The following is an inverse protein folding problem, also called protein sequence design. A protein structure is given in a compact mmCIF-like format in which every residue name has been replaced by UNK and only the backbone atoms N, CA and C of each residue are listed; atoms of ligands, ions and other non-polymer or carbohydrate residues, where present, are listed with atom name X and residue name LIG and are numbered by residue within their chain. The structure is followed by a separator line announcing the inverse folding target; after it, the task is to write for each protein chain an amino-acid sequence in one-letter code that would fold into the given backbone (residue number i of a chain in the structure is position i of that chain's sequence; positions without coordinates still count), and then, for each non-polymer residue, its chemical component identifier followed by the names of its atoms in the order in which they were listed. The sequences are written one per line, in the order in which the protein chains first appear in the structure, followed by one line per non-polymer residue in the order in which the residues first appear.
data_IF_160786391721
#
_entry.id   IF_160786391721
#
_cell.length_a   1.000
_cell.length_b   1.000
_cell.length_c   1.000
_cell.angle_alpha   90.00
_cell.angle_beta   90.00
_cell.angle_gamma   90.00
#
_symmetry.space_group_name_H-M   'P 1'
#
loop_
_entity.id
_entity.type
_entity.pdbx_description
1 polymer ?
#
# COMPACT_ATOMS: atom_id res chain seq x y z
N UNK A 1 -6.81 29.43 14.48
CA UNK A 1 -5.87 28.49 14.34
C UNK A 1 -4.70 29.11 14.32
N UNK A 2 -4.21 30.43 14.27
CA UNK A 2 -2.73 30.53 14.49
C UNK A 2 -2.03 30.64 16.28
N UNK A 3 -3.32 30.18 17.20
CA UNK A 3 -2.94 30.33 18.51
C UNK A 3 -2.78 28.88 18.89
N UNK A 4 -3.58 28.09 18.48
CA UNK A 4 -2.98 26.14 18.09
C UNK A 4 -1.95 25.93 17.38
N UNK A 5 -1.35 26.70 16.12
CA UNK A 5 -0.48 26.31 15.84
C UNK A 5 0.94 26.79 16.80
N UNK A 6 0.62 28.03 17.26
CA UNK A 6 1.94 28.71 18.30
C UNK A 6 1.84 28.10 19.38
N UNK A 7 0.83 27.11 19.98
CA UNK A 7 1.06 26.33 21.03
C UNK A 7 2.00 25.03 20.60
N UNK A 8 1.75 24.34 19.52
CA UNK A 8 2.50 23.13 18.75
C UNK A 8 3.72 23.62 18.97
N UNK A 9 3.90 25.07 18.28
CA UNK A 9 5.76 25.00 18.05
C UNK A 9 6.54 25.62 19.80
N UNK A 10 5.22 25.86 20.87
CA UNK A 10 5.55 25.79 22.05
C UNK A 10 6.02 24.61 22.61
N UNK A 11 5.22 23.63 22.38
CA UNK A 11 5.41 22.18 22.70
C UNK A 11 6.80 21.04 22.06
N UNK A 12 6.71 21.89 20.92
CA UNK A 12 8.03 21.58 20.06
C UNK A 12 9.12 21.59 20.66
N UNK A 13 9.39 22.80 21.44
CA UNK A 13 10.47 23.20 22.24
C UNK A 13 10.83 22.70 23.75
N UNK A 14 9.59 21.51 23.94
CA UNK A 14 10.03 21.11 25.64
C UNK A 14 10.44 20.05 25.05
N UNK A 15 11.85 20.19 25.58
CA UNK A 15 12.70 18.54 25.24
C UNK A 15 12.46 17.59 26.25
N UNK A 16 11.46 17.87 27.22
CA UNK A 16 11.33 16.50 28.40
C UNK A 16 9.90 16.05 27.66
N UNK A 17 9.58 16.15 26.87
CA UNK A 17 7.96 15.24 26.17
C UNK A 17 8.86 14.04 26.14
N UNK A 18 7.95 12.88 26.86
CA UNK A 18 8.35 11.01 27.14
C UNK A 18 7.27 10.61 25.86
N UNK A 19 6.09 11.07 25.05
CA UNK A 19 4.95 10.64 24.36
C UNK A 19 6.24 10.31 22.84
N UNK A 20 6.39 9.21 23.31
CA UNK A 20 7.11 8.28 21.83
C UNK A 20 6.20 7.74 20.96
N UNK A 21 5.11 7.72 21.24
CA UNK A 21 3.99 8.01 20.06
C UNK A 21 3.80 9.59 19.16
N UNK A 22 2.87 8.81 17.72
CA UNK A 22 2.63 9.80 16.77
C UNK A 22 1.08 9.96 17.35
N UNK A 23 1.46 11.69 17.47
CA UNK A 23 -0.70 11.68 18.25
C UNK A 23 -1.36 11.75 17.17
N UNK A 24 -1.43 11.26 15.78
CA UNK A 24 -2.26 10.81 15.08
C UNK A 24 -2.93 9.73 14.98
N UNK A 25 -2.12 8.72 15.60
CA UNK A 25 -2.26 6.93 15.60
C UNK A 25 -3.62 6.18 16.50
N UNK A 26 -3.97 7.03 17.47
CA UNK A 26 -5.59 7.03 18.15
C UNK A 26 -6.51 7.36 17.25
N UNK A 27 -6.38 8.57 16.59
CA UNK A 27 -7.07 8.79 15.20
C UNK A 27 -7.44 8.30 14.04
N UNK A 28 -6.15 7.47 13.64
CA UNK A 28 -6.28 6.10 12.61
C UNK A 28 -6.65 5.26 13.18
N UNK A 29 -6.76 4.65 14.03
CA UNK A 29 -7.22 3.71 14.78
C UNK A 29 -8.94 3.48 14.59
N UNK A 30 -9.39 5.14 15.05
CA UNK A 30 -10.73 5.02 14.59
C UNK A 30 -11.08 5.20 13.09
N UNK A 31 -10.61 5.24 12.46
CA UNK A 31 -10.51 5.09 10.85
C UNK A 31 -10.57 4.19 10.26
N UNK A 32 -9.58 2.93 10.99
CA UNK A 32 -9.79 1.66 10.70
C UNK A 32 -10.68 0.68 10.83
N UNK A 33 -11.00 -0.14 9.22
CA UNK A 33 -11.53 -1.44 9.25
C UNK A 33 -10.88 -2.40 9.62
N UNK A 34 -10.84 -3.68 10.54
CA UNK A 34 -10.04 -4.77 11.07
C UNK A 34 -9.55 -5.49 9.84
N UNK A 35 -9.73 -5.42 8.57
CA UNK A 35 -9.38 -6.19 7.65
C UNK A 35 -8.57 -5.20 6.80
N UNK A 36 -8.38 -3.62 7.26
CA UNK A 36 -7.21 -3.17 6.76
C UNK A 36 -6.50 -3.00 7.60
N UNK A 37 -6.60 -3.09 8.84
CA UNK A 37 -5.03 -3.54 10.23
C UNK A 37 -4.61 -4.97 9.79
N UNK A 38 -5.25 -6.00 8.97
CA UNK A 38 -4.91 -7.39 8.88
C UNK A 38 -3.62 -6.87 7.49
N UNK A 39 -4.15 -6.19 6.41
CA UNK A 39 -3.62 -5.80 5.18
C UNK A 39 -2.33 -5.20 5.95
N UNK A 40 -2.59 -4.22 6.85
CA UNK A 40 -0.68 -3.47 7.22
C UNK A 40 0.28 -4.24 7.96
N UNK A 41 -0.68 -5.41 9.00
CA UNK A 41 0.28 -6.78 9.70
C UNK A 41 0.90 -7.11 9.22
N UNK A 42 0.13 -7.47 7.59
CA UNK A 42 0.70 -8.62 6.65
C UNK A 42 1.92 -7.69 5.74
N UNK A 43 1.50 -6.91 5.44
CA UNK A 43 2.41 -5.78 4.85
C UNK A 43 3.80 -5.45 5.12
N UNK A 44 3.35 -5.90 7.21
CA UNK A 44 4.82 -5.48 7.74
C UNK A 44 5.56 -6.41 7.82
N UNK A 45 4.90 -7.80 8.44
CA UNK A 45 5.67 -9.19 8.57
C UNK A 45 6.30 -9.86 6.92
N UNK A 46 5.06 -9.80 5.56
CA UNK A 46 5.66 -10.25 4.44
C UNK A 46 6.32 -9.55 3.50
N UNK A 47 6.14 -8.04 3.54
CA UNK A 47 6.76 -7.01 3.16
C UNK A 47 5.76 -6.09 1.88
N UNK A 48 6.73 -5.77 0.76
CA UNK A 48 5.84 -4.88 -0.31
C UNK A 48 5.23 -6.20 -0.75
N UNK A 49 4.05 -5.70 -1.64
CA UNK A 49 2.65 -6.73 -2.66
C UNK A 49 2.71 -6.34 -4.14
N UNK A 50 2.75 -7.52 -4.77
CA UNK A 50 2.95 -7.25 -6.06
C UNK A 50 1.18 -6.77 -6.29
N UNK A 51 1.05 -6.13 -7.37
CA UNK A 51 0.12 -5.38 -8.06
C UNK A 51 0.15 -5.10 -9.66
N UNK A 52 -1.11 -5.12 -9.99
CA UNK A 52 -0.99 -5.34 -11.88
C UNK A 52 -2.07 -4.29 -12.23
N UNK A 53 -1.92 -3.40 -13.08
CA UNK A 53 -2.54 -3.03 -14.28
C UNK A 53 -2.85 -3.71 -15.50
N UNK A 54 -4.11 -4.07 -15.82
CA UNK A 54 -4.43 -4.91 -17.30
C UNK A 54 -4.72 -3.38 -18.32
N UNK A 55 -4.13 -3.11 -19.34
CA UNK A 55 -4.70 -1.89 -20.24
C UNK A 55 -4.36 -3.06 -21.36
N UNK A 56 -5.19 -1.90 -22.57
CA UNK A 56 -4.96 -2.37 -23.80
C UNK A 56 -3.08 -2.14 -24.40
N UNK A 57 -2.76 -2.91 -25.12
CA UNK A 57 -1.83 -3.18 -26.31
C UNK A 57 -2.36 -2.28 -27.39
N UNK A 58 -1.52 -1.13 -27.97
CA UNK A 58 -1.50 -0.94 -29.24
C UNK A 58 -0.32 -1.77 -30.15
N UNK A 59 -0.55 -2.03 -31.76
CA UNK A 59 0.13 -2.10 -32.44
C UNK A 59 1.48 -1.20 -31.82
N UNK A 60 2.61 -1.55 -32.19
CA UNK A 60 3.73 -0.92 -32.01
C UNK A 60 3.59 0.54 -32.58
N UNK A 61 3.52 1.73 -32.20
CA UNK A 61 3.16 2.82 -32.62
C UNK A 61 1.66 3.76 -32.85
N UNK A 62 0.79 3.07 -32.16
CA UNK A 62 -0.28 3.32 -31.98
C UNK A 62 -0.31 3.78 -30.22
N UNK A 63 -0.94 5.24 -29.76
CA UNK A 63 -0.90 5.82 -29.00
C UNK A 63 -1.72 5.68 -27.63
N UNK A 64 -2.61 5.13 -28.06
CA UNK A 64 -3.90 5.03 -26.90
C UNK A 64 -4.11 3.71 -26.13
N UNK A 65 -3.37 3.56 -24.98
CA UNK A 65 -3.42 2.37 -23.88
C UNK A 65 -4.35 2.90 -23.25
N UNK A 66 -5.80 2.41 -23.61
CA UNK A 66 -6.86 1.94 -22.10
C UNK A 66 -6.46 1.43 -20.96
N UNK A 67 -6.65 2.25 -19.45
CA UNK A 67 -6.96 0.99 -19.15
C UNK A 67 -7.95 0.10 -18.22
N UNK A 68 -8.37 -1.07 -18.97
CA UNK A 68 -9.05 -2.23 -18.30
C UNK A 68 -9.32 -2.66 -16.99
N UNK A 69 -8.39 -3.04 -16.21
CA UNK A 69 -8.56 -3.70 -14.73
C UNK A 69 -7.07 -2.71 -13.75
N UNK A 70 -7.47 -2.07 -12.88
CA UNK A 70 -6.44 -1.13 -11.73
C UNK A 70 -6.23 -1.99 -10.81
N UNK A 71 -4.93 -2.30 -10.63
CA UNK A 71 -4.89 -2.50 -9.03
C UNK A 71 -5.04 -3.90 -8.75
N UNK A 72 -5.48 -5.15 -9.21
CA UNK A 72 -5.40 -6.17 -9.68
C UNK A 72 -4.23 -6.68 -8.29
N UNK A 73 -4.48 -7.58 -7.59
CA UNK A 73 -3.51 -8.12 -6.48
C UNK A 73 -4.11 -9.09 -5.70
N UNK A 74 -3.24 -9.38 -5.00
CA UNK A 74 -3.84 -10.74 -3.98
C UNK A 74 -3.49 -10.26 -2.63
N UNK A 75 -3.91 -8.72 -1.82
CA UNK A 75 -3.58 -8.50 -0.29
C UNK A 75 -4.97 -9.31 -0.28
N UNK A 76 -5.80 -9.69 -0.78
CA UNK A 76 -7.18 -9.49 -0.17
C UNK A 76 -7.22 -11.60 0.82
N UNK A 77 -6.81 -12.65 0.01
CA UNK A 77 -6.33 -13.25 0.14
C UNK A 77 -5.32 -14.18 1.12
N UNK A 78 -4.14 -12.78 1.27
CA UNK A 78 -3.13 -13.33 1.81
C UNK A 78 -3.40 -12.95 2.97
N UNK A 79 -4.04 -12.12 3.46
CA UNK A 79 -4.42 -11.19 4.58
C UNK A 79 -5.06 -12.16 5.09
N UNK A 80 -5.81 -13.13 4.70
CA UNK A 80 -7.35 -13.85 4.98
C UNK A 80 -8.28 -13.08 5.11
N UNK A 81 -8.71 -11.78 4.39
CA UNK A 81 -9.72 -11.20 4.66
C UNK A 81 -11.13 -11.68 4.44
N UNK A 82 -12.24 -10.98 5.23
CA UNK A 82 -13.61 -11.49 5.03
C UNK A 82 -14.00 -11.40 4.03
N UNK A 83 -13.90 -10.04 3.23
CA UNK A 83 -14.94 -9.44 2.28
C UNK A 83 -13.85 -9.28 1.20
N UNK A 84 -13.72 -9.76 -0.04
CA UNK A 84 -12.83 -9.92 -0.63
C UNK A 84 -12.35 -8.65 -1.94
N UNK A 85 -13.82 -8.64 -1.98
CA UNK A 85 -14.93 -7.08 -2.91
C UNK A 85 -14.43 -5.59 -2.06
N UNK A 86 -14.37 -5.99 -0.86
CA UNK A 86 -13.87 -4.85 -0.65
C UNK A 86 -12.63 -3.94 -0.40
N UNK A 87 -11.68 -4.98 -1.08
CA UNK A 87 -10.67 -4.60 -0.86
C UNK A 87 -10.25 -3.34 -1.38
N UNK A 88 -10.32 -2.79 -2.66
CA UNK A 88 -10.03 -1.46 -3.32
C UNK A 88 -10.32 -0.17 -2.51
N UNK A 89 -11.32 -0.41 -1.80
CA UNK A 89 -12.38 0.60 -0.78
C UNK A 89 -10.93 0.51 0.57
N UNK A 90 -10.47 -0.72 1.05
CA UNK A 90 -9.42 -0.64 2.02
C UNK A 90 -8.05 -0.11 1.53
N UNK A 91 -7.65 -0.41 0.07
CA UNK A 91 -6.30 0.06 -0.66
C UNK A 91 -6.87 1.67 -0.57
N UNK A 92 -7.40 1.81 -0.93
CA UNK A 92 -8.36 3.68 -1.18
C UNK A 92 -7.75 4.40 0.61
N UNK A 93 -8.64 3.90 1.52
CA UNK A 93 -8.25 4.28 2.64
C UNK A 93 -6.91 4.38 3.49
N UNK A 94 -5.97 3.47 3.83
CA UNK A 94 -4.82 3.64 3.68
C UNK A 94 -3.90 3.98 2.98
N UNK A 95 -4.18 4.45 1.07
CA UNK A 95 -3.34 5.44 0.72
C UNK A 95 -3.99 6.51 1.15
N UNK A 96 -5.16 7.04 1.60
CA UNK A 96 -5.53 8.51 1.52
C UNK A 96 -4.96 8.33 3.59
N UNK A 97 -5.18 7.37 4.11
CA UNK A 97 -4.73 7.49 5.70
C UNK A 97 -3.03 8.04 5.73
N UNK A 98 -2.11 7.81 4.33
CA UNK A 98 -0.92 7.90 4.03
C UNK A 98 -0.03 7.09 4.49
N UNK A 99 -0.61 5.34 5.24
CA UNK A 99 0.09 4.19 5.25
C UNK A 99 0.64 3.50 4.63
N UNK A 100 0.16 3.42 2.97
CA UNK A 100 0.95 2.88 2.25
C UNK A 100 0.77 3.89 0.52
N UNK A 101 2.27 3.34 -0.44
CA UNK A 101 2.64 3.74 -1.21
C UNK A 101 1.43 2.76 -2.33
N UNK A 102 1.26 3.62 -3.22
CA UNK A 102 1.15 2.64 -4.70
C UNK A 102 2.09 2.89 -5.65
N UNK A 103 2.57 1.87 -5.99
CA UNK A 103 4.03 2.79 -6.57
C UNK A 103 3.89 1.70 -8.20
N UNK A 104 4.70 2.42 -8.92
CA UNK A 104 4.62 2.69 -10.14
C UNK A 104 5.86 1.16 -10.74
N UNK A 105 6.39 0.83 -9.76
CA UNK A 105 7.45 0.09 -10.18
C UNK A 105 7.22 -0.85 -9.14
N UNK A 106 8.22 -2.57 -9.75
CA UNK A 106 7.56 -3.71 -9.59
C UNK A 106 8.41 -3.83 -8.46
N UNK A 107 7.96 -4.87 -7.72
CA UNK A 107 8.37 -5.41 -5.99
C UNK A 107 10.02 -6.36 -6.78
N UNK A 108 10.56 -6.50 -5.85
CA UNK A 108 11.98 -7.10 -6.59
C UNK A 108 11.93 -8.91 -6.98
N UNK A 109 11.51 -9.63 -6.38
CA UNK A 109 10.58 -11.05 -6.22
C UNK A 109 9.66 -10.67 -7.77
N UNK A 110 10.43 -11.38 -9.18
CA UNK A 110 9.58 -11.15 -10.44
C UNK A 110 8.57 -12.62 -10.12
N UNK A 111 9.05 -13.60 -9.85
CA UNK A 111 8.34 -14.89 -9.05
C UNK A 111 6.80 -15.16 -8.36
N UNK A 112 6.37 -13.75 -7.61
CA UNK A 112 5.38 -13.54 -6.95
C UNK A 112 4.67 -13.05 -7.95
N UNK A 113 4.45 -11.87 -9.36
CA UNK A 113 4.24 -11.25 -10.25
C UNK A 113 3.51 -12.79 -11.45
N UNK A 114 4.04 -14.03 -11.37
CA UNK A 114 3.82 -15.01 -12.11
C UNK A 114 2.50 -15.58 -11.44
N UNK A 115 2.74 -15.77 -10.24
CA UNK A 115 1.50 -16.48 -9.16
C UNK A 115 0.17 -15.13 -9.50
N UNK A 116 0.69 -14.19 -9.30
CA UNK A 116 -0.71 -12.81 -9.88
C UNK A 116 -1.04 -12.93 -11.10
N UNK A 117 -0.09 -12.97 -11.95
CA UNK A 117 -1.13 -12.98 -13.22
C UNK A 117 -1.59 -14.01 -13.64
N UNK A 118 -1.33 -15.31 -13.05
CA UNK A 118 -2.09 -16.80 -13.06
C UNK A 118 -3.37 -16.68 -12.52
N UNK A 119 -3.91 -15.54 -11.55
CA UNK A 119 -5.16 -15.28 -10.79
C UNK A 119 -6.21 -15.34 -11.83
N UNK A 120 -7.56 -16.02 -11.71
CA UNK A 120 -8.51 -15.44 -12.07
C UNK A 120 -9.39 -14.32 -12.99
N UNK A 121 -9.30 -13.19 -11.96
CA UNK A 121 -9.28 -12.02 -12.31
C UNK A 121 -8.76 -11.34 -13.46
N UNK A 122 -6.81 -11.30 -13.27
CA UNK A 122 -6.40 -11.02 -14.14
C UNK A 122 -6.26 -11.56 -15.38
N UNK A 123 -6.14 -13.17 -15.42
CA UNK A 123 -6.65 -13.51 -16.98
C UNK A 123 -7.84 -13.06 -17.43
N UNK A 124 -9.19 -12.94 -16.84
CA UNK A 124 -10.55 -12.63 -17.62
C UNK A 124 -9.92 -11.27 -17.67
N UNK A 125 -9.62 -10.32 -16.97
CA UNK A 125 -9.21 -9.11 -17.91
C UNK A 125 -8.63 -8.76 -18.94
N UNK A 126 -7.46 -9.79 -18.74
CA UNK A 126 -6.41 -9.90 -20.02
C UNK A 126 -6.94 -10.56 -21.38
N UNK A 127 -8.00 -11.46 -21.28
CA UNK A 127 -8.73 -11.93 -22.13
C UNK A 127 -9.93 -11.48 -22.70
N UNK A 128 -10.42 -9.95 -22.29
CA UNK A 128 -11.26 -9.37 -22.59
C UNK A 128 -10.78 -8.07 -23.59
N UNK A 129 -9.52 -8.12 -23.90
CA UNK A 129 -8.92 -7.41 -25.19
C UNK A 129 -8.28 -8.12 -25.96
N UNK A 130 -8.24 -8.47 -27.07
CA UNK A 130 -6.95 -8.72 -28.11
C UNK A 130 -6.11 -8.41 -28.26
N UNK A 131 -4.96 -7.32 -27.50
CA UNK A 131 -3.87 -7.42 -26.94
C UNK A 131 -3.95 -6.79 -25.54
N UNK A 132 -3.45 -7.21 -24.59
CA UNK A 132 -3.44 -6.69 -23.42
C UNK A 132 -1.92 -6.35 -23.52
N UNK A 133 -2.12 -5.50 -22.30
CA UNK A 133 -0.32 -5.07 -21.82
C UNK A 133 -0.43 -5.36 -19.93
N UNK A 134 0.38 -6.36 -19.61
CA UNK A 134 0.30 -6.19 -17.99
C UNK A 134 1.15 -5.10 -17.75
N UNK A 135 0.89 -4.46 -16.58
CA UNK A 135 1.95 -3.13 -15.92
C UNK A 135 1.65 -3.97 -14.58
N UNK A 136 3.05 -3.83 -14.31
CA UNK A 136 3.81 -4.65 -12.86
C UNK A 136 3.59 -3.32 -12.13
N UNK A 137 2.97 -3.04 -11.33
CA UNK A 137 3.23 -2.36 -9.58
C UNK A 137 3.57 -2.98 -8.04
N UNK A 138 3.82 -2.53 -7.71
CA UNK A 138 3.80 -2.83 -6.23
C UNK A 138 3.04 -2.05 -4.81
N UNK A 139 2.39 -2.15 -3.55
CA UNK A 139 2.21 -1.80 -2.65
C UNK A 139 3.04 -2.06 -1.46
N UNK A 140 3.92 -0.31 -0.86
CA UNK A 140 4.28 -0.67 0.42
C UNK A 140 3.60 -0.11 0.96
N UNK A 141 4.32 -0.30 2.73
CA UNK A 141 4.02 0.57 3.68
C UNK A 141 4.56 2.10 3.57
N UNK A 142 4.44 3.16 3.94
CA UNK A 142 5.32 3.96 3.96
C UNK A 142 6.19 4.09 5.28
N UNK A 143 6.79 4.98 5.43
CA UNK A 143 7.77 4.90 6.95
C UNK A 143 6.74 5.39 7.99
N UNK A 144 5.86 6.13 7.66
CA UNK A 144 4.69 6.48 8.62
C UNK A 144 3.86 5.27 8.76
N UNK A 145 3.24 4.66 7.83
CA UNK A 145 2.71 3.21 8.24
C UNK A 145 3.47 2.13 9.00
N UNK A 146 4.62 1.98 8.73
CA UNK A 146 5.32 1.10 9.29
C UNK A 146 5.76 1.02 11.24
N UNK A 147 6.20 2.56 11.22
CA UNK A 147 5.96 3.17 12.50
C UNK A 147 4.70 2.65 13.38
N UNK A 148 3.91 3.13 12.85
CA UNK A 148 2.24 2.83 12.81
C UNK A 148 1.66 1.58 13.34
N UNK A 149 2.18 0.68 12.56
CA UNK A 149 2.27 -0.81 12.57
C UNK A 149 3.29 -1.22 14.01
N UNK A 150 4.39 -0.83 13.99
CA UNK A 150 4.93 -1.62 14.96
C UNK A 150 4.42 -0.99 15.95
N UNK A 151 4.00 0.56 16.23
CA UNK A 151 4.02 0.36 17.61
C UNK A 151 2.43 0.67 18.43
N UNK A 152 1.36 0.44 17.17
CA UNK A 152 -0.19 0.26 17.38
C UNK A 152 -0.90 -1.20 16.97
N UNK A 153 0.03 -1.77 16.74
CA UNK A 153 -1.08 -2.88 15.21
C UNK A 153 -0.36 -4.41 16.15
N UNK A 154 0.96 -4.47 16.76
CA UNK A 154 1.72 -5.52 16.95
C UNK A 154 2.38 -5.53 18.69
N UNK A 155 2.80 -6.74 18.70
CA UNK A 155 3.46 -6.58 19.97
C UNK A 155 5.59 -6.32 19.20
N UNK A 156 6.15 -6.04 21.07
CA UNK A 156 7.36 -5.65 20.51
C UNK A 156 8.45 -6.31 20.35
N UNK A 157 8.01 -7.71 20.15
CA UNK A 157 8.94 -9.06 19.73
C UNK A 157 8.49 -8.41 18.23
N UNK A 158 7.47 -8.73 17.37
CA UNK A 158 7.38 -8.51 16.10
C UNK A 158 8.09 -7.28 15.56
N UNK A 159 7.29 -6.08 16.20
CA UNK A 159 8.19 -4.67 16.06
C UNK A 159 9.61 -4.49 16.27
N UNK A 160 10.52 -5.16 16.98
CA UNK A 160 11.90 -5.18 16.85
C UNK A 160 12.42 -6.02 16.04
N UNK A 161 11.85 -6.94 15.39
CA UNK A 161 11.98 -8.07 14.85
C UNK A 161 12.45 -7.83 13.14
N UNK A 162 13.45 -8.71 12.46
CA UNK A 162 13.95 -8.56 11.08
C UNK A 162 12.77 -8.54 10.04
N UNK A 163 12.26 -7.58 9.75
CA UNK A 163 10.91 -6.88 9.51
C UNK A 163 12.17 -7.15 7.73
N UNK A 164 11.17 -7.18 6.69
CA UNK A 164 11.68 -6.56 5.06
C UNK A 164 11.26 -5.70 5.01
N UNK A 165 12.08 -4.95 4.30
CA UNK A 165 12.64 -3.69 3.53
C UNK A 165 11.03 -2.70 2.56
N UNK A 166 10.28 -2.00 3.21
CA UNK A 166 9.47 -1.00 2.21
C UNK A 166 10.39 0.31 1.61
N UNK A 167 10.61 -0.07 0.10
CA UNK A 167 11.52 1.19 -0.35
C UNK A 167 10.57 2.47 -0.94
N UNK A 168 10.58 3.29 -0.51
CA UNK A 168 9.99 4.64 -1.11
C UNK A 168 10.05 4.67 -2.85
N UNK A 169 9.00 4.92 -3.40
CA UNK A 169 9.10 5.38 -4.89
C UNK A 169 9.66 6.08 -5.30
N UNK A 170 10.71 5.86 -5.75
CA UNK A 170 11.70 7.03 -6.81
C UNK A 170 10.55 8.04 -7.06
N UNK A 171 10.61 9.44 -6.97
CA UNK A 171 10.52 10.77 -7.52
C UNK A 171 10.31 10.30 -9.17
N UNK A 172 9.02 10.26 -9.55
CA UNK A 172 8.76 10.55 -10.95
C UNK A 172 9.11 11.43 -11.81
N UNK A 173 10.38 11.79 -12.64
CA UNK A 173 11.12 12.61 -13.36
C UNK A 173 9.95 12.22 -14.44
N UNK A 174 8.65 13.62 -14.53
CA UNK A 174 8.45 14.24 -15.93
C UNK A 174 7.24 12.97 -16.28
N UNK A 175 6.06 13.34 -15.96
CA UNK A 175 5.28 12.55 -17.51
C UNK A 175 5.36 13.15 -18.63
#
# INVERSE_FOLDING_TARGET
MRDRGNELLARSRDVWSQDDRHPAFDRILDELAPDEARILVMLLRDGPQPSVDIRTGGPIGMVNSQLIAPGLNMLGPRAGLRYLDQVPSYINNLFRLGLVWLSREPVRDHLEYQVLEAQPDVLSAMHSVKFAKVVRRSIHLTPFGEEFCKLALVDEETASGDLPEHEAPPEIEGS
#
